data_IF_599972762369
#
_entry.id   IF_599972762369
#
_cell.length_a   1.000
_cell.length_b   1.000
_cell.length_c   1.000
_cell.angle_alpha   90.00
_cell.angle_beta   90.00
_cell.angle_gamma   90.00
#
_symmetry.space_group_name_H-M   'P 1'
#
loop_
_entity.id
_entity.type
_entity.pdbx_description
1 polymer ?
#
# COMPACT_ATOMS: atom_id res chain seq x y z
N UNK A 1 16.22 -11.01 -29.96
CA UNK A 1 15.21 -12.20 -29.23
C UNK A 1 14.93 -12.15 -27.84
N UNK A 2 14.76 -11.51 -27.27
CA UNK A 2 14.55 -11.50 -25.87
C UNK A 2 13.59 -12.46 -25.32
N UNK A 3 13.94 -14.21 -24.58
CA UNK A 3 13.36 -15.18 -24.36
C UNK A 3 12.27 -14.12 -22.86
N UNK A 4 10.92 -14.14 -23.61
CA UNK A 4 10.45 -13.84 -22.20
C UNK A 4 10.41 -15.09 -21.21
N UNK A 5 10.87 -14.71 -19.83
CA UNK A 5 10.63 -16.28 -18.61
C UNK A 5 9.17 -16.44 -18.75
N UNK A 6 8.91 -17.52 -19.26
CA UNK A 6 7.17 -17.73 -18.51
C UNK A 6 7.43 -18.12 -17.21
N UNK A 7 6.71 -17.59 -16.23
CA UNK A 7 6.30 -17.55 -14.71
C UNK A 7 6.25 -18.74 -14.40
N UNK A 8 7.24 -19.62 -13.89
CA UNK A 8 7.05 -20.66 -13.09
C UNK A 8 5.46 -20.58 -12.24
N UNK A 9 4.60 -21.55 -13.17
CA UNK A 9 3.42 -22.04 -12.02
C UNK A 9 3.68 -21.91 -10.51
N UNK A 10 3.65 -20.89 -9.81
CA UNK A 10 3.69 -21.47 -8.53
C UNK A 10 2.68 -21.94 -7.73
N UNK A 11 3.23 -23.00 -6.71
CA UNK A 11 1.81 -24.09 -5.76
C UNK A 11 1.70 -23.38 -4.64
N UNK A 12 0.99 -23.96 -3.88
CA UNK A 12 0.00 -23.42 -2.44
C UNK A 12 1.76 -23.82 -1.54
N UNK A 13 2.47 -25.13 -2.05
CA UNK A 13 3.54 -25.65 -1.06
C UNK A 13 4.33 -24.99 -0.90
N UNK A 14 5.10 -24.40 -1.98
CA UNK A 14 5.80 -23.29 -2.01
C UNK A 14 5.63 -21.89 -1.22
N UNK A 15 4.16 -21.90 -0.69
CA UNK A 15 3.91 -20.51 0.06
C UNK A 15 3.86 -20.36 1.53
N UNK A 16 4.58 -19.29 2.08
CA UNK A 16 5.07 -19.26 3.49
C UNK A 16 3.90 -19.25 4.72
N UNK A 17 3.17 -19.13 4.49
CA UNK A 17 1.97 -19.79 4.88
C UNK A 17 1.30 -21.10 5.07
N UNK A 18 1.73 -21.78 4.29
CA UNK A 18 1.26 -23.02 4.23
C UNK A 18 2.16 -24.11 4.93
N UNK A 19 3.63 -23.82 4.92
CA UNK A 19 4.72 -24.37 5.11
C UNK A 19 4.82 -23.90 6.37
N UNK A 20 4.27 -22.76 7.26
CA UNK A 20 4.41 -22.64 8.75
C UNK A 20 3.29 -23.06 9.12
N UNK A 21 2.23 -23.50 8.60
CA UNK A 21 0.84 -24.25 8.83
C UNK A 21 -0.09 -22.93 9.48
N UNK A 22 0.29 -21.72 8.93
CA UNK A 22 -0.98 -20.26 9.07
C UNK A 22 -1.41 -20.40 8.11
N UNK A 23 -1.67 -21.00 7.10
CA UNK A 23 -3.42 -21.01 5.85
C UNK A 23 -3.98 -21.28 6.25
N UNK A 24 -5.01 -20.32 6.14
CA UNK A 24 -6.41 -21.02 6.62
C UNK A 24 -7.77 -21.38 5.54
N UNK A 25 -6.93 -21.32 4.67
CA UNK A 25 -7.57 -21.92 3.34
C UNK A 25 -7.21 -23.33 2.84
N UNK A 26 -8.75 -24.08 2.77
CA UNK A 26 -7.99 -25.51 2.26
C UNK A 26 -8.05 -25.50 0.89
N UNK A 27 -6.89 -24.84 0.33
CA UNK A 27 -6.88 -24.73 -1.70
C UNK A 27 -6.01 -25.48 -1.83
N UNK A 28 -5.71 -26.95 -3.33
CA UNK A 28 -4.93 -27.19 -4.14
C UNK A 28 -4.06 -26.21 -4.89
N UNK A 29 -4.30 -24.80 -4.87
CA UNK A 29 -3.91 -23.84 -5.64
C UNK A 29 -3.31 -22.45 -5.07
N UNK A 30 -2.49 -22.15 -5.43
CA UNK A 30 -2.01 -20.83 -4.43
C UNK A 30 -3.13 -20.18 -4.26
N UNK A 31 -3.43 -19.38 -3.14
CA UNK A 31 -3.96 -18.44 -2.73
C UNK A 31 -3.43 -17.10 -2.64
N UNK A 32 -4.72 -16.34 -3.13
CA UNK A 32 -4.44 -14.72 -3.31
C UNK A 32 -3.33 -14.40 -2.37
N UNK A 33 -3.77 -14.43 -1.32
CA UNK A 33 -2.55 -14.14 -0.19
C UNK A 33 -1.50 -14.70 -0.49
N UNK A 34 -0.58 -15.26 -1.61
CA UNK A 34 0.72 -16.02 -1.80
C UNK A 34 1.99 -15.17 -1.45
N UNK A 35 2.79 -15.99 -1.01
CA UNK A 35 3.74 -14.98 -0.31
C UNK A 35 5.14 -16.10 -0.54
N UNK A 36 6.12 -16.28 -1.50
CA UNK A 36 7.51 -17.38 -1.60
C UNK A 36 8.11 -17.36 -0.41
N UNK A 37 8.32 -19.09 0.27
CA UNK A 37 9.22 -19.01 1.34
C UNK A 37 10.45 -18.41 1.29
N UNK A 38 10.75 -17.50 1.38
CA UNK A 38 12.33 -17.05 1.86
C UNK A 38 12.75 -17.35 3.00
N UNK A 39 13.79 -17.73 3.03
CA UNK A 39 15.15 -17.80 4.19
C UNK A 39 14.97 -16.32 5.15
N UNK A 40 14.49 -15.34 4.59
CA UNK A 40 14.42 -13.93 5.21
C UNK A 40 12.82 -13.89 5.91
N UNK A 41 11.97 -15.12 6.03
CA UNK A 41 10.85 -14.51 6.09
C UNK A 41 9.90 -13.17 5.53
N UNK A 42 8.62 -13.13 6.03
CA UNK A 42 7.99 -11.73 5.43
C UNK A 42 8.80 -10.99 5.68
N UNK A 43 9.28 -10.36 5.14
CA UNK A 43 10.17 -8.78 4.81
C UNK A 43 8.53 -7.68 4.23
N UNK A 44 8.24 -7.23 5.17
CA UNK A 44 7.67 -5.58 4.87
C UNK A 44 7.98 -5.09 3.90
N UNK A 45 6.96 -4.53 2.88
CA UNK A 45 7.74 -3.91 1.78
C UNK A 45 8.20 -2.23 2.48
N UNK A 46 9.16 -1.99 1.94
CA UNK A 46 9.61 -0.25 3.02
C UNK A 46 8.38 0.96 3.06
N UNK A 47 7.76 1.29 3.85
CA UNK A 47 7.15 2.04 3.53
C UNK A 47 7.33 3.40 2.72
N UNK A 48 6.95 4.49 2.55
CA UNK A 48 7.28 5.21 1.37
C UNK A 48 7.12 5.99 2.48
N UNK A 49 8.22 7.57 2.21
CA UNK A 49 8.68 8.52 3.32
C UNK A 49 7.93 9.61 2.84
N UNK A 50 6.84 10.45 3.90
CA UNK A 50 5.92 11.36 3.39
C UNK A 50 7.60 12.52 2.81
N UNK A 51 7.22 13.34 1.96
CA UNK A 51 8.34 14.22 1.61
C UNK A 51 7.09 15.54 1.67
N UNK A 52 8.04 16.77 2.96
CA UNK A 52 6.94 18.00 3.01
C UNK A 52 8.05 18.53 2.42
N UNK A 53 6.68 19.66 1.10
CA UNK A 53 6.86 20.41 0.45
C UNK A 53 7.64 21.52 1.65
N UNK A 54 8.81 22.26 1.11
CA UNK A 54 9.18 23.53 1.53
C UNK A 54 8.77 24.81 1.88
N UNK A 55 8.36 25.06 0.41
CA UNK A 55 7.26 25.98 0.38
C UNK A 55 6.16 25.77 0.40
N UNK A 56 5.49 26.25 1.66
CA UNK A 56 3.81 26.41 1.71
C UNK A 56 2.76 26.54 0.91
N UNK A 57 2.86 25.58 0.03
CA UNK A 57 1.08 25.98 -0.77
C UNK A 57 0.44 26.69 -0.07
N UNK A 58 0.42 28.10 -0.42
CA UNK A 58 -0.09 29.48 0.34
C UNK A 58 -1.51 28.69 0.33
N UNK A 59 -2.36 28.83 1.33
CA UNK A 59 -3.63 28.21 1.65
C UNK A 59 -3.73 26.68 2.00
N UNK A 60 -3.79 26.11 2.55
CA UNK A 60 -4.57 25.15 2.86
C UNK A 60 -5.77 24.87 2.06
N UNK A 61 -6.00 23.81 1.54
CA UNK A 61 -7.50 23.62 0.66
C UNK A 61 -8.64 23.83 1.59
N UNK A 62 -8.67 23.98 2.92
CA UNK A 62 -9.74 24.12 4.11
C UNK A 62 -9.49 25.53 4.50
N UNK A 63 -8.70 26.39 4.25
CA UNK A 63 -8.66 27.51 5.03
C UNK A 63 -10.11 28.53 4.77
N UNK A 64 -10.63 28.25 6.42
CA UNK A 64 -12.28 29.19 6.39
C UNK A 64 -11.13 30.49 6.68
N UNK A 65 -12.76 31.75 6.09
CA UNK A 65 -12.53 33.30 5.96
C UNK A 65 -12.30 33.34 7.33
N UNK A 66 -11.81 34.19 8.12
CA UNK A 66 -11.94 34.69 9.22
C UNK A 66 -13.23 35.31 9.61
N UNK A 67 -13.15 35.40 11.33
CA UNK A 67 -14.64 35.92 11.81
C UNK A 67 -14.83 37.27 11.45
N UNK A 68 -14.21 38.22 10.84
CA UNK A 68 -13.86 39.42 10.28
C UNK A 68 -14.26 39.80 8.94
N UNK A 69 -13.64 38.80 8.04
CA UNK A 69 -13.63 38.69 6.89
C UNK A 69 -15.71 37.95 6.19
N UNK A 70 -15.51 37.29 7.19
CA UNK A 70 -17.28 36.78 7.09
C UNK A 70 -18.10 37.48 7.20
N UNK A 71 -18.46 38.08 8.90
CA UNK A 71 -19.56 39.39 8.69
C UNK A 71 -18.81 40.60 8.19
N UNK A 72 -17.88 40.52 7.08
CA UNK A 72 -17.97 41.73 5.83
C UNK A 72 -18.77 41.29 4.60
N UNK A 73 -18.72 39.51 4.49
CA UNK A 73 -19.49 39.34 3.50
C UNK A 73 -21.06 39.39 3.85
N UNK A 74 -21.60 39.48 4.65
CA UNK A 74 -23.36 38.89 5.08
C UNK A 74 -23.49 40.73 5.82
N UNK A 75 -22.93 41.62 5.35
CA UNK A 75 -22.86 43.34 5.65
C UNK A 75 -24.08 43.63 5.05
N UNK A 76 -24.74 43.11 3.56
CA UNK A 76 -25.93 43.35 2.98
C UNK A 76 -26.94 43.80 3.28
#
# INVERSE_FOLDING_TARGET
MAKGRSKAKVSCEECFFHVQQLCALDLDEPCATFRPDHPDGLRPPRQLRLVFRQEPSARAAWAFPTASEQAAMHRA
#
